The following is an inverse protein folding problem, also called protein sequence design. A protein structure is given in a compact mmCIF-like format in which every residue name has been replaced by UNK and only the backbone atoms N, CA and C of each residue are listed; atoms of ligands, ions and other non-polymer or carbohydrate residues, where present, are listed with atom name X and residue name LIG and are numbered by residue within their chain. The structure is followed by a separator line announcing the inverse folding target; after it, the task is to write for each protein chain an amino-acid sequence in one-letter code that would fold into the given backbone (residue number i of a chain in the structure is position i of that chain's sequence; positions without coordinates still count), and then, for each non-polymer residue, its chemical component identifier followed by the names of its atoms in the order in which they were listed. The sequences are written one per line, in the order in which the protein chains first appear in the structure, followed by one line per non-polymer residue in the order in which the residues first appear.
data_IF_711118173791
#
_entry.id   IF_711118173791
#
_cell.length_a   1.000
_cell.length_b   1.000
_cell.length_c   1.000
_cell.angle_alpha   90.00
_cell.angle_beta   90.00
_cell.angle_gamma   90.00
#
_symmetry.space_group_name_H-M   'P 1'
#
loop_
_entity.id
_entity.type
_entity.pdbx_description
1 polymer ?
#
# COMPACT_ATOMS: atom_id res chain seq x y z
N UNK A 1 20.67 -18.71 -6.88
CA UNK A 1 19.37 -17.54 -7.38
C UNK A 1 20.60 -16.73 -8.30
N UNK A 2 20.00 -16.36 -9.63
CA UNK A 2 20.56 -15.23 -10.51
C UNK A 2 20.43 -14.07 -9.87
N UNK A 3 20.78 -12.76 -9.97
CA UNK A 3 20.14 -11.58 -9.64
C UNK A 3 20.83 -10.77 -10.24
N UNK A 4 20.57 -8.71 -10.52
CA UNK A 4 21.40 -7.79 -10.99
C UNK A 4 20.20 -7.00 -9.68
N UNK A 5 21.70 -6.19 -9.73
CA UNK A 5 22.00 -5.46 -8.41
C UNK A 5 21.07 -3.89 -9.91
N UNK A 6 19.50 -3.21 -9.36
CA UNK A 6 19.56 -1.93 -10.13
C UNK A 6 19.44 -0.87 -9.86
N UNK A 7 20.04 0.23 -9.64
CA UNK A 7 20.55 1.53 -9.05
C UNK A 7 20.30 2.62 -9.91
N UNK A 8 18.98 3.35 -9.43
CA UNK A 8 18.37 4.54 -9.98
C UNK A 8 19.60 5.62 -9.29
N UNK A 9 19.81 6.52 -10.00
CA UNK A 9 20.51 7.52 -9.80
C UNK A 9 20.64 9.01 -10.39
N UNK A 10 20.14 10.07 -9.25
CA UNK A 10 20.42 11.63 -9.96
C UNK A 10 20.95 12.37 -9.47
N UNK A 11 21.77 13.16 -9.93
CA UNK A 11 23.32 13.90 -9.09
C UNK A 11 24.07 13.09 -7.90
N UNK A 12 24.39 11.89 -8.37
CA UNK A 12 25.16 11.26 -7.34
C UNK A 12 26.08 12.21 -6.92
N UNK A 13 26.61 11.36 -5.57
CA UNK A 13 28.11 11.67 -4.97
C UNK A 13 28.92 10.84 -4.86
N UNK A 14 30.32 10.39 -4.30
CA UNK A 14 31.27 9.75 -4.30
C UNK A 14 30.93 8.77 -3.28
N UNK A 15 29.70 8.60 -2.63
CA UNK A 15 29.34 7.24 -2.45
C UNK A 15 28.87 6.73 -3.33
N UNK A 16 28.71 6.69 -4.43
CA UNK A 16 27.73 5.83 -5.17
C UNK A 16 29.17 5.00 -5.54
N UNK A 17 30.02 5.51 -6.08
CA UNK A 17 31.28 5.44 -6.36
C UNK A 17 32.04 4.04 -5.13
N UNK A 18 31.86 4.39 -4.21
CA UNK A 18 31.98 3.58 -3.17
C UNK A 18 31.54 2.44 -2.62
N UNK A 19 30.16 2.64 -3.37
CA UNK A 19 29.46 1.55 -2.70
C UNK A 19 29.49 0.36 -4.04
N UNK A 20 29.54 0.80 -5.75
CA UNK A 20 29.56 0.02 -6.69
C UNK A 20 31.52 -0.38 -6.56
N UNK A 21 32.35 -0.19 -6.16
CA UNK A 21 33.49 -1.11 -5.93
C UNK A 21 33.41 -2.08 -5.12
N UNK A 22 32.40 -1.69 -3.70
CA UNK A 22 31.98 -2.85 -2.59
C UNK A 22 31.46 -3.99 -3.19
N UNK A 23 30.28 -4.11 -4.46
CA UNK A 23 29.49 -4.58 -5.21
C UNK A 23 30.69 -5.39 -6.52
N UNK A 24 31.88 -4.61 -6.63
CA UNK A 24 32.32 -4.68 -8.07
C UNK A 24 33.79 -5.87 -7.36
N UNK A 25 33.86 -5.68 -5.82
CA UNK A 25 34.94 -6.70 -4.96
C UNK A 25 34.04 -8.23 -5.08
N UNK A 26 32.77 -8.28 -4.78
CA UNK A 26 31.77 -9.55 -4.80
C UNK A 26 31.43 -9.78 -5.97
N UNK A 27 31.85 -9.23 -7.17
CA UNK A 27 31.02 -9.83 -8.27
C UNK A 27 29.80 -9.97 -8.96
N UNK A 28 29.39 -8.93 -8.35
CA UNK A 28 27.79 -8.62 -8.32
C UNK A 28 27.14 -7.84 -9.88
N UNK A 29 26.62 -8.50 -10.41
CA UNK A 29 26.01 -7.71 -12.10
C UNK A 29 25.40 -5.74 -11.40
N UNK A 30 25.82 -5.30 -11.98
CA UNK A 30 24.85 -3.73 -11.43
C UNK A 30 24.39 -3.49 -12.78
N UNK A 31 23.13 -3.05 -12.87
CA UNK A 31 22.75 -1.92 -13.94
C UNK A 31 22.17 -0.52 -13.29
N UNK A 32 23.07 0.70 -13.86
CA UNK A 32 22.85 1.94 -13.00
C UNK A 32 22.24 2.16 -14.10
N UNK A 33 21.37 3.55 -13.43
CA UNK A 33 20.20 4.51 -14.76
C UNK A 33 20.78 5.78 -14.33
N UNK A 34 21.14 6.58 -14.67
CA UNK A 34 21.41 8.23 -14.58
C UNK A 34 20.10 8.80 -15.24
N UNK A 35 19.63 9.30 -13.66
CA UNK A 35 18.21 9.91 -14.82
C UNK A 35 18.32 11.23 -14.95
N UNK A 36 19.32 11.43 -16.32
CA UNK A 36 19.61 12.64 -16.26
C UNK A 36 20.04 14.02 -15.38
N UNK A 37 21.17 13.17 -14.81
CA UNK A 37 22.29 14.14 -14.07
C UNK A 37 22.71 15.27 -14.21
N UNK A 38 23.47 16.09 -13.33
CA UNK A 38 24.13 17.42 -13.73
C UNK A 38 25.55 16.49 -14.67
N UNK A 39 26.05 17.50 -16.02
CA UNK A 39 27.10 17.11 -16.33
C UNK A 39 28.55 17.13 -15.08
N UNK A 40 28.90 17.35 -14.13
CA UNK A 40 29.56 18.05 -13.00
C UNK A 40 29.41 16.45 -12.45
N UNK A 41 28.37 15.48 -12.43
CA UNK A 41 28.18 14.09 -12.04
C UNK A 41 28.44 13.42 -13.25
N UNK A 42 28.92 13.39 -13.96
CA UNK A 42 29.13 12.52 -15.09
C UNK A 42 30.12 11.37 -15.26
N UNK A 43 31.20 12.35 -14.13
CA UNK A 43 32.43 11.03 -13.88
C UNK A 43 32.37 9.86 -12.78
N UNK A 44 30.86 9.97 -11.95
CA UNK A 44 30.23 9.28 -11.23
C UNK A 44 30.05 7.88 -12.30
N UNK A 45 29.39 8.12 -13.21
CA UNK A 45 28.49 7.31 -14.56
C UNK A 45 30.00 6.19 -15.16
N UNK A 46 31.21 7.32 -15.18
CA UNK A 46 32.22 6.77 -16.28
C UNK A 46 33.11 5.85 -15.37
N UNK A 47 33.35 5.93 -14.04
CA UNK A 47 33.73 4.74 -13.09
C UNK A 47 32.42 3.48 -13.05
N UNK A 48 31.45 4.08 -12.86
CA UNK A 48 30.28 2.49 -13.04
C UNK A 48 30.96 1.68 -14.48
N UNK A 49 30.93 2.82 -16.05
CA UNK A 49 31.47 2.02 -16.80
C UNK A 49 32.66 0.98 -16.58
N UNK A 50 34.12 1.77 -15.84
CA UNK A 50 34.95 1.41 -15.81
C UNK A 50 35.14 0.12 -15.18
N UNK A 51 34.24 -0.05 -13.87
CA UNK A 51 33.86 -1.40 -13.09
C UNK A 51 33.20 -2.56 -14.65
N UNK A 52 32.72 -2.18 -15.56
CA UNK A 52 32.12 -3.16 -16.76
C UNK A 52 30.79 -3.10 -16.11
N UNK A 53 30.39 -2.36 -15.80
CA UNK A 53 28.54 -1.77 -14.93
C UNK A 53 28.13 -1.58 -16.14
N UNK A 54 26.55 -1.85 -16.52
CA UNK A 54 25.73 -0.87 -17.88
C UNK A 54 25.21 -0.11 -17.07
N UNK A 55 25.07 0.88 -17.56
CA UNK A 55 25.01 2.67 -17.49
C UNK A 55 23.88 3.24 -18.62
N UNK A 56 22.65 2.76 -18.57
CA UNK A 56 21.59 3.63 -18.86
C UNK A 56 21.50 5.09 -18.61
N UNK A 57 21.43 6.00 -19.49
CA UNK A 57 21.10 7.41 -19.44
C UNK A 57 19.59 8.01 -20.19
N UNK A 58 18.92 9.01 -18.95
CA UNK A 58 17.78 9.52 -19.68
C UNK A 58 18.94 11.23 -20.15
N UNK A 59 17.86 12.03 -20.89
CA UNK A 59 18.51 13.13 -21.55
C UNK A 59 18.02 14.25 -20.34
N UNK A 60 16.93 13.96 -19.77
CA UNK A 60 16.36 14.74 -18.48
C UNK A 60 16.12 14.31 -17.32
N UNK A 61 16.12 14.72 -16.68
CA UNK A 61 15.45 14.02 -15.13
C UNK A 61 14.28 13.43 -16.03
N UNK A 62 13.80 11.89 -15.57
CA UNK A 62 12.42 11.84 -15.58
C UNK A 62 11.66 11.37 -14.44
N UNK A 63 12.39 11.29 -13.47
CA UNK A 63 12.04 10.38 -12.08
C UNK A 63 12.72 8.87 -11.24
N UNK A 64 13.03 8.82 -10.37
CA UNK A 64 12.94 7.75 -9.99
C UNK A 64 12.00 6.46 -10.23
N UNK A 65 10.86 6.18 -10.23
CA UNK A 65 9.80 5.24 -11.31
C UNK A 65 10.09 5.34 -12.50
N UNK A 66 10.88 6.15 -13.28
CA UNK A 66 10.85 5.71 -14.53
C UNK A 66 12.56 5.37 -14.80
N UNK A 67 13.33 5.66 -14.36
CA UNK A 67 14.55 5.22 -14.21
C UNK A 67 14.42 3.72 -13.97
N UNK A 68 14.10 3.00 -13.04
CA UNK A 68 13.45 2.00 -12.23
C UNK A 68 13.09 1.10 -13.38
N UNK A 69 11.90 1.17 -13.89
CA UNK A 69 11.26 1.11 -15.40
C UNK A 69 12.28 0.53 -16.15
N UNK A 70 13.18 1.94 -16.71
CA UNK A 70 13.88 1.68 -17.78
C UNK A 70 15.06 0.49 -17.42
N UNK A 71 15.23 0.29 -16.31
CA UNK A 71 16.20 -0.90 -15.54
C UNK A 71 15.55 -2.09 -16.21
N UNK A 72 13.81 -2.41 -15.90
CA UNK A 72 13.31 -3.74 -15.85
C UNK A 72 13.24 -3.68 -17.38
N UNK A 73 13.00 -2.90 -18.70
CA UNK A 73 12.62 -3.11 -19.69
C UNK A 73 14.01 -3.05 -20.61
N UNK A 74 15.27 -2.68 -19.80
CA UNK A 74 16.52 -3.10 -20.16
C UNK A 74 16.92 -4.63 -19.82
N UNK A 75 16.46 -5.57 -18.72
CA UNK A 75 16.83 -6.76 -18.61
C UNK A 75 15.80 -7.28 -18.91
N UNK A 76 14.35 -6.69 -19.65
CA UNK A 76 13.88 -8.07 -20.32
C UNK A 76 13.70 -8.02 -21.96
N UNK A 77 13.81 -7.04 -22.32
CA UNK A 77 14.28 -6.46 -23.76
C UNK A 77 15.59 -7.49 -24.52
N UNK A 78 16.71 -7.16 -23.25
CA UNK A 78 18.26 -8.26 -23.92
C UNK A 78 17.98 -9.37 -23.47
N UNK A 79 16.87 -10.19 -22.73
CA UNK A 79 16.84 -11.26 -22.24
C UNK A 79 17.70 -11.43 -21.11
N UNK A 80 18.13 -10.78 -20.25
CA UNK A 80 19.18 -11.04 -19.07
C UNK A 80 18.50 -12.16 -18.55
N UNK A 81 19.38 -13.35 -18.04
CA UNK A 81 18.92 -14.42 -17.67
C UNK A 81 19.09 -14.37 -15.90
N UNK A 82 18.16 -13.62 -15.31
CA UNK A 82 18.40 -13.44 -13.70
C UNK A 82 16.76 -13.90 -13.51
N UNK A 83 16.52 -14.18 -11.92
CA UNK A 83 15.23 -14.49 -11.18
C UNK A 83 14.88 -13.59 -10.63
N UNK A 84 15.77 -12.60 -10.76
CA UNK A 84 15.41 -11.14 -9.37
C UNK A 84 16.05 -9.92 -10.44
N UNK A 85 15.66 -9.19 -9.87
CA UNK A 85 16.13 -7.88 -10.20
C UNK A 85 16.44 -7.19 -8.40
N UNK A 86 17.25 -6.84 -7.78
CA UNK A 86 17.00 -6.01 -6.60
C UNK A 86 17.54 -4.69 -6.61
N UNK A 87 16.45 -3.63 -6.35
CA UNK A 87 16.85 -2.38 -6.21
C UNK A 87 17.81 -2.04 -5.25
N UNK A 88 18.40 -0.91 -5.40
CA UNK A 88 18.72 -0.33 -4.51
C UNK A 88 19.46 1.26 -4.67
N UNK A 89 19.11 1.97 -3.49
CA UNK A 89 19.50 3.41 -3.62
C UNK A 89 20.75 3.72 -4.19
N UNK A 90 21.39 5.14 -4.25
CA UNK A 90 22.62 5.27 -4.58
C UNK A 90 23.85 6.18 -4.31
N UNK A 91 22.95 6.51 -3.02
CA UNK A 91 23.33 7.19 -1.64
C UNK A 91 24.14 6.36 -1.12
N UNK A 92 24.47 4.88 -0.88
CA UNK A 92 25.27 4.03 0.01
C UNK A 92 24.34 3.92 1.17
N UNK A 93 23.28 3.81 1.31
CA UNK A 93 22.79 3.63 2.27
C UNK A 93 21.87 2.18 3.04
N UNK A 94 22.23 1.56 2.00
CA UNK A 94 21.97 0.20 1.88
C UNK A 94 23.60 -0.43 2.23
N UNK A 95 23.62 -0.99 3.29
CA UNK A 95 24.91 -1.83 3.46
C UNK A 95 24.76 -3.00 2.51
N UNK A 96 26.33 -3.12 1.80
CA UNK A 96 25.86 -4.63 0.89
C UNK A 96 25.69 -6.04 1.27
N UNK A 97 25.63 -6.03 3.16
CA UNK A 97 24.70 -7.16 3.47
C UNK A 97 23.45 -7.48 3.78
N UNK A 98 22.82 -6.31 3.73
CA UNK A 98 21.24 -5.96 3.34
C UNK A 98 21.04 -6.75 1.99
N UNK A 99 21.69 -6.38 0.87
CA UNK A 99 21.39 -6.55 -0.34
C UNK A 99 21.40 -8.37 -0.84
N UNK A 100 22.21 -9.12 0.28
CA UNK A 100 22.74 -10.34 0.47
C UNK A 100 21.44 -10.77 1.56
N UNK A 101 21.03 -9.87 2.07
CA UNK A 101 19.72 -10.58 3.25
C UNK A 101 18.29 -10.33 2.28
N UNK A 102 18.32 -9.73 1.60
CA UNK A 102 17.45 -9.57 0.72
C UNK A 102 17.13 -10.49 -0.54
N UNK A 103 18.33 -10.54 -1.16
CA UNK A 103 18.67 -11.62 -2.19
C UNK A 103 18.68 -13.43 -1.47
N UNK A 104 18.83 -13.57 0.05
CA UNK A 104 19.06 -15.18 0.74
C UNK A 104 17.43 -15.12 1.00
N UNK A 105 16.51 -14.10 1.55
CA UNK A 105 15.39 -14.42 1.77
C UNK A 105 14.85 -14.50 0.26
N UNK A 106 15.15 -14.21 -0.82
CA UNK A 106 14.51 -13.84 -2.41
C UNK A 106 14.69 -15.80 -2.71
N UNK A 107 16.07 -16.26 -2.59
CA UNK A 107 16.05 -17.42 -2.82
C UNK A 107 15.62 -18.31 -1.98
N UNK A 108 15.49 -18.32 -0.73
CA UNK A 108 14.63 -19.26 0.41
C UNK A 108 12.77 -19.29 0.06
N UNK A 109 12.61 -18.07 -0.53
CA UNK A 109 10.79 -17.98 -1.08
C UNK A 109 10.73 -18.99 -2.33
N UNK A 110 11.91 -19.85 -3.29
CA UNK A 110 11.98 -20.16 -4.31
C UNK A 110 11.60 -19.40 -5.40
N UNK A 111 12.36 -18.02 -5.25
CA UNK A 111 12.08 -17.24 -6.67
C UNK A 111 10.70 -16.53 -6.29
N UNK A 112 9.97 -17.13 -5.66
CA UNK A 112 8.86 -16.40 -6.27
C UNK A 112 7.73 -15.16 -5.45
N UNK A 113 8.54 -14.65 -4.46
CA UNK A 113 8.24 -13.81 -3.93
C UNK A 113 8.62 -12.46 -3.85
N UNK A 114 7.89 -11.16 -3.72
CA UNK A 114 8.47 -9.58 -3.59
C UNK A 114 9.05 -9.70 -2.08
N UNK A 115 10.43 -9.11 -1.77
CA UNK A 115 11.17 -8.75 -0.73
C UNK A 115 11.41 -7.99 -0.12
N UNK A 116 11.07 -7.20 1.09
CA UNK A 116 11.12 -5.43 1.14
C UNK A 116 12.27 -5.87 2.04
N UNK A 117 13.31 -4.87 1.95
CA UNK A 117 14.38 -4.87 2.89
C UNK A 117 14.21 -3.82 3.67
N UNK A 118 13.18 -3.82 4.88
CA UNK A 118 12.63 -3.08 5.74
C UNK A 118 13.38 -2.24 6.88
N UNK A 119 13.30 -1.13 7.18
CA UNK A 119 14.17 -0.13 8.67
C UNK A 119 13.66 -0.62 9.86
N UNK A 120 13.93 -1.63 10.37
CA UNK A 120 13.14 -1.70 11.91
C UNK A 120 13.86 -0.88 12.77
N UNK A 121 13.63 0.04 13.31
CA UNK A 121 14.11 0.54 14.28
C UNK A 121 14.44 -0.50 15.51
N UNK A 122 15.57 -0.58 16.32
CA UNK A 122 15.39 -1.68 17.35
C UNK A 122 14.65 -1.25 18.56
N UNK A 123 14.12 -1.77 19.34
CA UNK A 123 12.84 -1.35 20.43
C UNK A 123 14.18 -1.00 21.60
N UNK A 124 15.13 -0.63 21.06
CA UNK A 124 16.10 0.08 22.25
C UNK A 124 16.46 2.31 22.63
N UNK A 125 16.36 2.52 21.73
CA UNK A 125 16.05 3.80 21.39
C UNK A 125 15.02 4.66 21.90
N UNK A 126 14.84 5.09 23.04
CA UNK A 126 14.13 5.95 23.69
C UNK A 126 13.18 6.70 22.61
N UNK A 127 12.22 6.68 22.63
CA UNK A 127 10.81 7.33 21.73
C UNK A 127 10.61 8.67 22.27
N UNK A 128 10.51 9.65 21.06
CA UNK A 128 9.84 10.72 21.40
C UNK A 128 8.54 10.27 20.82
N UNK A 129 7.37 9.75 22.01
CA UNK A 129 6.19 9.85 22.01
C UNK A 129 4.66 10.06 21.23
N UNK A 130 5.36 11.49 20.31
CA UNK A 130 4.20 12.14 19.86
C UNK A 130 4.51 12.02 17.77
N UNK A 131 5.70 10.74 17.89
CA UNK A 131 5.82 10.23 16.55
C UNK A 131 4.67 9.07 16.07
N UNK A 132 4.88 8.11 17.29
CA UNK A 132 4.15 6.95 17.45
C UNK A 132 3.06 6.95 16.75
N UNK A 133 2.01 7.59 16.79
CA UNK A 133 0.33 7.47 16.99
C UNK A 133 0.46 7.44 14.90
N UNK A 134 0.92 8.57 14.52
CA UNK A 134 0.71 9.08 12.69
C UNK A 134 1.35 8.22 12.00
N UNK A 135 2.70 7.21 12.45
CA UNK A 135 2.98 6.12 11.71
C UNK A 135 1.95 4.97 12.22
N UNK A 136 1.89 4.80 12.86
CA UNK A 136 0.76 3.46 13.86
C UNK A 136 -0.43 3.46 12.43
N UNK A 137 -0.92 5.07 13.03
CA UNK A 137 -2.61 4.39 12.22
C UNK A 137 -2.20 4.39 10.67
N UNK A 138 -1.43 5.32 10.06
CA UNK A 138 -0.79 5.10 8.47
C UNK A 138 -0.29 3.64 8.36
N UNK A 139 0.15 2.74 8.97
CA UNK A 139 0.19 1.54 8.69
C UNK A 139 -0.71 0.53 9.06
N UNK A 140 -1.78 1.06 10.40
CA UNK A 140 -3.28 -0.06 10.13
C UNK A 140 -3.80 0.00 9.12
N UNK A 141 -3.67 1.98 8.52
CA UNK A 141 -4.85 1.72 7.42
C UNK A 141 -4.09 1.35 6.09
N UNK A 142 -2.57 1.15 5.79
CA UNK A 142 -2.20 0.29 5.28
C UNK A 142 -2.58 -0.96 5.15
N UNK A 143 -2.21 -1.52 6.54
CA UNK A 143 -2.83 -2.76 6.45
C UNK A 143 -4.17 -3.69 6.32
N UNK A 144 -4.70 -2.33 6.53
CA UNK A 144 -6.36 -2.55 6.00
C UNK A 144 -6.91 -2.52 4.23
N UNK A 145 -5.87 -1.49 3.54
CA UNK A 145 -5.97 -1.22 2.61
C UNK A 145 -4.99 -1.99 1.27
N UNK A 146 -4.41 -2.95 2.03
CA UNK A 146 -3.37 -3.46 1.19
C UNK A 146 -3.73 -5.17 1.93
N UNK A 147 -4.28 -5.11 2.84
CA UNK A 147 -3.64 -6.60 3.60
C UNK A 147 -2.33 -6.85 4.26
N UNK A 148 -1.66 -6.69 3.77
CA UNK A 148 0.21 -6.47 4.32
C UNK A 148 0.35 -6.26 5.64
N UNK A 149 1.55 -7.02 5.70
CA UNK A 149 1.64 -5.88 7.46
C UNK A 149 3.15 -5.64 6.95
N UNK A 150 3.54 -4.49 5.93
CA UNK A 150 4.68 -4.18 5.58
C UNK A 150 4.82 -2.68 7.14
N UNK A 151 5.80 -2.65 7.76
CA UNK A 151 6.51 -1.73 8.56
C UNK A 151 7.30 -0.08 7.92
N UNK A 152 7.62 -0.23 6.56
CA UNK A 152 8.52 0.16 6.19
C UNK A 152 8.29 0.19 4.85
N UNK A 153 7.38 0.82 4.28
CA UNK A 153 6.21 1.22 3.11
C UNK A 153 7.26 1.77 1.84
N UNK A 154 8.24 2.64 2.66
CA UNK A 154 9.46 3.29 1.24
C UNK A 154 10.68 3.18 1.18
N UNK A 155 10.83 1.63 1.55
CA UNK A 155 12.20 1.35 1.53
C UNK A 155 12.44 0.93 -0.02
N UNK A 156 13.58 1.72 -0.70
CA UNK A 156 14.25 1.34 -2.00
C UNK A 156 14.66 -0.20 -2.52
N UNK A 157 14.98 -0.60 -0.96
CA UNK A 157 15.88 -2.08 -1.12
C UNK A 157 14.67 -3.07 -1.87
N UNK A 158 14.81 -3.53 -2.65
CA UNK A 158 13.81 -4.19 -2.77
C UNK A 158 13.73 -5.91 -3.75
N UNK A 159 14.15 -7.32 -3.77
CA UNK A 159 14.29 -8.30 -4.48
C UNK A 159 13.15 -8.16 -5.09
N UNK A 160 12.74 -8.10 -6.13
CA UNK A 160 11.75 -8.24 -7.61
C UNK A 160 11.95 -9.41 -8.15
N UNK A 161 10.95 -10.35 -8.34
CA UNK A 161 10.86 -11.76 -8.93
C UNK A 161 10.66 -11.26 -10.55
N UNK A 162 10.88 -12.08 -11.36
CA UNK A 162 11.27 -12.38 -12.79
C UNK A 162 9.72 -12.26 -12.90
N UNK A 163 8.62 -12.93 -12.49
CA UNK A 163 7.18 -12.63 -12.69
C UNK A 163 7.10 -11.40 -12.45
N UNK A 164 7.25 -10.66 -11.64
CA UNK A 164 6.65 -9.16 -11.97
C UNK A 164 7.36 -7.67 -12.59
N UNK A 165 8.54 -8.19 -13.75
CA UNK A 165 9.11 -7.27 -14.34
C UNK A 165 8.30 -6.86 -15.48
N UNK A 166 7.31 -7.52 -16.32
CA UNK A 166 6.15 -6.93 -17.27
C UNK A 166 5.10 -5.84 -16.66
N UNK A 167 4.73 -6.19 -15.03
CA UNK A 167 3.86 -5.53 -14.20
C UNK A 167 4.71 -4.59 -13.97
N UNK A 168 6.01 -4.40 -13.46
CA UNK A 168 6.65 -3.67 -13.07
C UNK A 168 6.70 -2.13 -14.27
N UNK A 169 7.07 -2.78 -15.56
CA UNK A 169 7.49 -1.46 -17.00
C UNK A 169 6.01 -0.95 -16.88
N UNK A 170 4.94 -1.68 -16.58
CA UNK A 170 3.21 -1.13 -16.59
C UNK A 170 2.84 -0.81 -15.77
N UNK A 171 3.41 -0.39 -14.67
CA UNK A 171 3.22 0.27 -13.27
C UNK A 171 3.08 1.63 -13.33
N UNK A 172 1.80 2.08 -13.28
CA UNK A 172 2.08 3.94 -13.33
C UNK A 172 2.64 4.76 -12.10
N UNK A 173 3.24 5.66 -12.59
CA UNK A 173 3.90 6.63 -11.45
C UNK A 173 5.34 6.45 -12.09
N UNK A 174 5.78 8.03 -11.95
CA UNK A 174 7.05 8.13 -12.90
C UNK A 174 8.50 8.31 -11.88
N UNK A 175 8.02 8.62 -10.57
CA UNK A 175 8.93 9.80 -9.58
C UNK A 175 8.41 8.56 -8.37
N UNK A 176 8.70 8.92 -7.39
CA UNK A 176 8.61 8.09 -6.14
C UNK A 176 7.19 7.39 -5.23
N UNK A 177 5.97 7.95 -6.21
CA UNK A 177 5.27 7.81 -6.17
C UNK A 177 4.96 6.26 -6.51
N UNK A 178 6.11 5.83 -7.62
CA UNK A 178 5.76 4.55 -8.45
C UNK A 178 6.16 3.27 -7.16
N UNK A 179 6.75 3.13 -6.56
CA UNK A 179 7.19 2.49 -5.20
C UNK A 179 5.88 2.04 -3.85
N UNK A 180 5.47 2.97 -3.75
CA UNK A 180 4.06 2.75 -3.24
C UNK A 180 2.93 2.37 -4.10
N UNK A 181 3.01 2.55 -5.42
CA UNK A 181 2.02 2.22 -6.42
C UNK A 181 2.44 0.84 -6.46
N UNK A 182 3.54 0.09 -6.30
CA UNK A 182 4.04 -1.57 -6.65
C UNK A 182 3.46 -1.56 -5.16
N UNK A 183 3.36 -1.41 -4.27
CA UNK A 183 2.76 -2.18 -2.80
C UNK A 183 1.43 -2.02 -3.02
N UNK A 184 0.44 -1.21 -3.11
CA UNK A 184 -0.92 -0.99 -3.41
C UNK A 184 -1.35 -2.29 -4.65
N UNK A 185 -0.46 -2.72 -5.59
CA UNK A 185 -0.96 -3.49 -6.34
C UNK A 185 -0.67 -4.72 -6.35
N UNK A 186 0.44 -5.03 -5.35
CA UNK A 186 0.94 -6.69 -5.33
C UNK A 186 -0.15 -7.48 -5.09
N UNK A 187 -1.69 -7.51 -4.28
CA UNK A 187 -2.53 -7.65 -4.64
C UNK A 187 -3.24 -8.32 -5.26
N UNK A 188 -3.16 -7.52 -6.93
CA UNK A 188 -3.41 -7.97 -7.99
C UNK A 188 -2.60 -9.14 -8.79
N UNK A 189 -1.47 -9.06 -8.54
CA UNK A 189 -0.15 -10.01 -8.78
C UNK A 189 -0.29 -11.32 -8.24
N UNK A 190 -0.95 -11.17 -7.42
CA UNK A 190 -1.08 -12.60 -6.43
C UNK A 190 0.36 -13.27 -6.14
N UNK A 191 0.86 -12.08 -5.50
CA UNK A 191 2.87 -12.80 -5.31
C UNK A 191 2.89 -12.41 -3.87
N UNK A 192 3.30 -13.62 -3.42
CA UNK A 192 3.97 -13.50 -2.35
C UNK A 192 4.62 -11.91 -1.65
N UNK A 193 4.57 -11.23 -0.65
CA UNK A 193 5.26 -10.14 0.14
C UNK A 193 5.69 -10.28 1.32
N UNK A 194 6.99 -10.56 1.56
CA UNK A 194 7.95 -10.27 2.85
C UNK A 194 8.48 -9.25 3.04
N UNK A 195 8.81 -8.98 4.38
CA UNK A 195 9.31 -7.72 4.84
C UNK A 195 10.65 -8.30 5.65
N UNK A 196 11.65 -8.11 5.42
CA UNK A 196 12.97 -8.50 6.49
C UNK A 196 13.63 -7.26 6.81
N UNK A 197 14.14 -7.72 8.04
CA UNK A 197 14.51 -6.36 8.64
C UNK A 197 15.74 -6.25 8.18
N UNK A 198 16.66 -5.11 7.77
CA UNK A 198 17.69 -4.97 7.37
C UNK A 198 18.34 -3.78 8.40
N UNK A 199 19.73 -3.77 8.97
CA UNK A 199 20.45 -2.83 9.34
C UNK A 199 20.64 -1.73 8.42
N UNK A 200 20.83 -0.63 8.60
CA UNK A 200 21.20 0.48 8.04
C UNK A 200 22.18 1.20 8.61
N UNK A 201 22.90 2.05 7.64
CA UNK A 201 24.11 2.62 8.40
C UNK A 201 23.96 3.93 7.72
N UNK A 202 23.70 4.29 9.40
CA UNK A 202 23.03 6.03 9.17
C UNK A 202 24.41 6.97 9.06
N UNK A 203 24.87 7.50 8.09
CA UNK A 203 25.90 8.03 7.81
C UNK A 203 25.47 9.43 7.47
N UNK A 204 25.56 10.90 8.60
CA UNK A 204 25.19 11.69 8.93
C UNK A 204 23.98 12.69 8.50
N UNK A 205 23.39 12.37 9.49
CA UNK A 205 22.34 13.17 9.74
C UNK A 205 21.40 13.90 8.79
N UNK A 206 21.18 13.17 8.08
CA UNK A 206 20.22 13.43 7.05
C UNK A 206 19.30 14.84 7.23
N UNK A 207 20.23 15.41 5.98
CA UNK A 207 19.72 17.16 5.64
C UNK A 207 18.98 17.00 4.47
N UNK A 208 18.86 16.07 3.78
CA UNK A 208 18.65 15.81 2.33
C UNK A 208 16.96 15.33 1.57
N UNK A 209 16.61 14.81 2.90
CA UNK A 209 15.20 13.92 2.02
C UNK A 209 13.85 14.56 2.59
N UNK A 210 14.31 15.94 1.50
CA UNK A 210 12.69 16.90 1.84
C UNK A 210 11.81 16.08 0.83
N UNK A 211 11.06 14.49 1.49
CA UNK A 211 9.98 13.62 0.22
C UNK A 211 8.58 14.61 1.07
N UNK A 212 7.49 14.18 0.11
CA UNK A 212 6.46 14.69 0.20
C UNK A 212 5.56 13.75 0.48
N UNK A 213 5.72 13.13 2.15
CA UNK A 213 5.14 12.39 2.95
C UNK A 213 3.40 12.66 2.68
N UNK A 214 3.23 13.78 2.64
CA UNK A 214 1.44 13.85 2.40
C UNK A 214 0.72 13.91 1.25
N UNK A 215 0.94 13.45 0.12
CA UNK A 215 0.73 13.22 -0.94
C UNK A 215 0.54 12.25 -1.25
N UNK A 216 1.17 11.00 -0.59
CA UNK A 216 0.97 9.86 -1.01
C UNK A 216 0.15 8.53 -0.24
N UNK A 217 0.35 9.77 1.32
CA UNK A 217 -0.58 9.38 2.99
C UNK A 217 -1.90 9.38 1.73
N UNK A 218 -2.36 10.40 1.43
CA UNK A 218 -3.77 10.96 0.52
C UNK A 218 -3.80 9.67 -0.22
N UNK A 219 -2.74 9.42 -0.81
CA UNK A 219 -3.85 8.18 -1.78
C UNK A 219 -4.03 7.03 -1.41
N UNK A 220 -3.44 6.37 -0.20
CA UNK A 220 -3.81 5.10 0.64
C UNK A 220 -5.14 5.76 0.99
N UNK A 221 -5.16 7.12 1.44
CA UNK A 221 -5.87 7.44 3.00
C UNK A 221 -7.65 7.70 1.91
N UNK A 222 -7.34 7.96 0.24
CA UNK A 222 -8.57 8.64 -0.26
C UNK A 222 -9.40 7.55 -0.98
N UNK A 223 -9.12 6.05 -0.82
CA UNK A 223 -9.97 5.18 -0.37
C UNK A 223 -10.80 4.65 0.36
N UNK A 224 -10.24 5.32 1.65
CA UNK A 224 -10.90 5.19 3.05
C UNK A 224 -11.37 6.36 3.27
N UNK A 225 -11.23 7.68 2.59
CA UNK A 225 -11.65 9.07 2.95
C UNK A 225 -12.83 8.82 1.90
N UNK A 226 -12.87 8.21 0.74
CA UNK A 226 -14.04 8.20 -0.09
C UNK A 226 -15.06 7.30 0.47
N UNK A 227 -14.61 5.83 0.99
CA UNK A 227 -15.63 4.85 1.80
C UNK A 227 -16.35 5.64 2.91
N UNK A 228 -15.36 6.13 4.16
CA UNK A 228 -15.88 6.78 5.12
C UNK A 228 -16.81 8.24 4.58
N UNK A 229 -16.66 9.34 2.83
CA UNK A 229 -17.25 9.77 3.13
C UNK A 229 -19.09 9.73 2.14
N UNK A 230 -18.74 8.41 1.74
CA UNK A 230 -19.66 7.35 1.11
C UNK A 230 -20.36 6.98 2.05
N UNK A 231 -20.11 6.54 2.97
CA UNK A 231 -21.16 5.85 4.50
C UNK A 231 -21.07 7.20 5.18
N UNK A 232 -20.85 8.66 5.16
CA UNK A 232 -21.43 9.64 6.03
C UNK A 232 -22.44 9.83 5.01
N UNK A 233 -22.44 10.24 4.29
CA UNK A 233 -23.12 10.55 2.72
C UNK A 233 -24.96 9.32 3.21
N UNK A 234 -24.46 8.23 3.20
CA UNK A 234 -25.59 6.94 3.55
C UNK A 234 -26.21 7.08 4.73
N UNK A 235 -25.03 8.02 5.91
CA UNK A 235 -25.59 7.69 6.96
C UNK A 235 -26.63 9.48 7.07
N UNK A 236 -26.24 10.28 6.89
CA UNK A 236 -27.13 11.32 6.52
C UNK A 236 -28.33 10.93 6.11
N UNK A 237 -27.93 10.75 4.71
CA UNK A 237 -29.49 9.97 4.27
C UNK A 237 -30.57 9.10 5.15
N UNK A 238 -29.79 7.87 5.26
CA UNK A 238 -31.06 6.77 6.75
C UNK A 238 -31.51 8.37 7.63
N UNK A 239 -30.76 8.94 8.46
CA UNK A 239 -31.36 9.95 9.20
C UNK A 239 -32.32 10.95 8.66
N UNK A 240 -32.13 11.47 7.11
CA UNK A 240 -32.86 12.41 6.69
C UNK A 240 -34.27 11.63 6.54
N UNK A 241 -34.17 10.73 5.90
CA UNK A 241 -35.49 9.41 5.29
C UNK A 241 -36.10 9.49 6.84
N UNK A 242 -35.72 8.79 7.91
CA UNK A 242 -36.42 8.56 8.73
C UNK A 242 -36.69 9.50 9.87
N UNK A 243 -36.37 10.90 9.56
CA UNK A 243 -37.20 11.56 10.13
C UNK A 243 -38.71 12.51 8.88
N UNK A 244 -37.74 12.48 7.76
CA UNK A 244 -39.11 12.83 7.32
C UNK A 244 -40.51 11.47 6.73
N UNK A 245 -39.68 10.24 6.84
CA UNK A 245 -41.23 9.32 7.00
C UNK A 245 -41.97 9.11 8.20
N UNK A 246 -41.06 9.65 9.83
CA UNK A 246 -41.62 8.96 10.69
C UNK A 246 -42.70 10.40 10.81
N UNK A 247 -42.45 11.71 10.59
CA UNK A 247 -43.38 12.88 10.26
C UNK A 247 -44.35 12.58 9.18
N UNK A 248 -44.27 11.69 8.31
CA UNK A 248 -45.34 12.08 6.80
C UNK A 248 -46.08 10.43 7.46
N UNK A 249 -45.57 9.71 8.34
CA UNK A 249 -46.73 8.07 8.76
C UNK A 249 -47.28 8.52 10.20
N UNK A 250 -46.67 9.41 11.13
CA UNK A 250 -46.73 10.37 12.55
C UNK A 250 -48.91 10.06 12.30
N UNK A 251 -49.27 9.36 13.43
CA UNK A 251 -50.69 8.78 13.08
C UNK A 251 -51.22 8.55 11.92
N UNK A 252 -50.62 7.89 11.30
CA UNK A 252 -51.17 7.16 10.01
C UNK A 252 -51.21 5.61 9.94
N UNK A 253 -50.23 5.24 10.40
CA UNK A 253 -49.63 4.05 10.89
C UNK A 253 -49.49 3.33 12.34
N UNK A 254 -50.13 2.27 12.49
CA UNK A 254 -49.22 1.87 13.57
C UNK A 254 -47.77 1.57 13.25
N UNK A 255 -47.10 1.74 14.48
CA UNK A 255 -45.54 0.52 13.81
C UNK A 255 -44.91 1.87 13.02
N UNK A 256 -45.31 3.39 12.26
CA UNK A 256 -44.70 4.20 11.73
C UNK A 256 -43.16 4.18 11.69
N UNK A 257 -42.91 4.31 13.03
CA UNK A 257 -41.62 4.59 13.57
C UNK A 257 -40.29 3.67 12.95
N UNK A 258 -41.08 2.05 12.92
CA UNK A 258 -40.03 1.13 12.73
C UNK A 258 -40.21 0.85 10.77
N UNK A 259 -41.55 1.24 10.13
CA UNK A 259 -41.67 1.40 8.76
C UNK A 259 -40.80 2.48 8.58
N UNK A 260 -40.59 3.62 8.86
CA UNK A 260 -39.59 4.68 8.61
C UNK A 260 -38.10 4.28 8.95
N UNK A 261 -37.73 3.37 9.82
CA UNK A 261 -36.39 2.67 10.05
C UNK A 261 -35.84 1.95 8.84
N UNK A 262 -37.31 0.91 8.37
CA UNK A 262 -37.17 0.43 7.65
C UNK A 262 -36.56 0.88 6.35
N UNK A 263 -37.13 1.84 5.38
CA UNK A 263 -36.92 2.66 4.52
C UNK A 263 -35.77 3.14 4.38
N UNK A 264 -35.47 3.85 5.64
CA UNK A 264 -34.37 4.74 5.70
C UNK A 264 -33.18 3.81 5.58
N UNK A 265 -32.90 2.62 5.93
CA UNK A 265 -31.81 1.36 6.01
C UNK A 265 -31.99 0.83 4.65
N UNK A 266 -33.34 0.44 4.02
CA UNK A 266 -33.00 0.00 2.94
C UNK A 266 -32.50 1.10 1.90
N UNK A 267 -32.85 2.18 1.35
CA UNK A 267 -32.81 3.12 0.77
C UNK A 267 -30.87 3.88 1.22
N UNK A 268 -30.86 3.94 2.37
CA UNK A 268 -28.61 4.20 2.77
C UNK A 268 -28.38 2.95 2.47
N UNK A 269 -28.60 2.32 2.41
CA UNK A 269 -27.77 0.67 2.25
C UNK A 269 -27.79 0.18 0.57
N UNK A 270 -28.37 1.10 -0.12
CA UNK A 270 -28.33 0.91 -1.58
C UNK A 270 -27.40 1.86 -1.90
N UNK A 271 -27.86 3.02 -1.73
CA UNK A 271 -26.97 4.35 -2.18
C UNK A 271 -25.44 3.99 -1.59
N UNK A 272 -25.60 2.83 -0.52
CA UNK A 272 -23.86 2.83 0.46
C UNK A 272 -23.14 2.19 -0.65
N UNK A 273 -23.98 0.66 -1.48
CA UNK A 273 -23.71 -0.03 -2.33
C UNK A 273 -22.81 0.56 -3.65
N UNK A 274 -24.50 1.47 -3.92
CA UNK A 274 -23.63 2.09 -5.46
C UNK A 274 -22.40 2.67 -5.42
N UNK A 275 -22.09 3.86 -4.38
CA UNK A 275 -20.97 4.35 -4.07
C UNK A 275 -19.61 3.42 -3.89
N UNK A 276 -19.47 2.95 -3.07
CA UNK A 276 -18.57 2.10 -2.95
C UNK A 276 -18.41 1.18 -3.91
N UNK A 277 -19.68 0.60 -5.09
CA UNK A 277 -19.21 -0.06 -6.17
C UNK A 277 -18.53 0.63 -7.20
N UNK A 278 -18.61 1.83 -7.32
CA UNK A 278 -18.83 3.02 -8.27
C UNK A 278 -17.60 3.50 -7.91
N UNK A 279 -17.46 3.76 -6.78
CA UNK A 279 -15.90 5.38 -6.65
C UNK A 279 -14.57 3.86 -5.60
N UNK A 280 -15.56 3.47 -4.73
CA UNK A 280 -14.23 2.70 -4.29
C UNK A 280 -13.77 1.31 -4.23
N UNK A 281 -14.54 0.89 -4.95
CA UNK A 281 -14.28 -1.04 -5.69
C UNK A 281 -14.21 -1.43 -7.03
N UNK A 282 -14.79 0.06 -7.62
CA UNK A 282 -15.12 0.09 -9.11
C UNK A 282 -14.83 -1.46 -9.39
N UNK A 283 -16.52 -1.91 -8.68
CA UNK A 283 -16.67 -3.59 -9.13
C UNK A 283 -18.28 -3.33 -9.22
N UNK A 284 -19.09 -4.47 -10.09
CA UNK A 284 -20.35 -4.59 -9.89
C UNK A 284 -20.72 -5.96 -10.26
N UNK A 285 -21.23 -6.48 -9.58
CA UNK A 285 -22.02 -7.81 -10.25
C UNK A 285 -23.44 -8.04 -9.10
N UNK A 286 -24.55 -8.74 -9.20
CA UNK A 286 -25.63 -9.65 -8.60
C UNK A 286 -24.41 -10.36 -7.76
N UNK A 287 -23.64 -11.01 -7.57
CA UNK A 287 -22.96 -11.88 -6.37
C UNK A 287 -22.92 -10.95 -5.68
N UNK A 288 -22.04 -9.60 -5.38
CA UNK A 288 -21.95 -8.18 -4.61
C UNK A 288 -23.13 -7.83 -3.65
N UNK A 289 -23.98 -7.39 -4.77
CA UNK A 289 -24.90 -6.94 -3.95
C UNK A 289 -25.77 -7.75 -3.26
N UNK A 290 -26.05 -9.34 -3.34
CA UNK A 290 -26.70 -10.27 -2.28
C UNK A 290 -25.08 -10.97 -0.98
N UNK A 291 -23.83 -10.11 -1.36
CA UNK A 291 -22.89 -10.45 0.09
C UNK A 291 -22.99 -9.28 0.67
N UNK A 292 -23.26 -7.69 -0.37
CA UNK A 292 -23.10 -6.82 0.57
C UNK A 292 -24.25 -6.98 1.50
N UNK A 293 -25.65 -6.90 0.99
CA UNK A 293 -26.48 -7.20 2.12
C UNK A 293 -26.83 -8.37 3.18
N UNK A 294 -25.93 -9.48 3.00
CA UNK A 294 -25.85 -10.46 3.94
C UNK A 294 -24.33 -9.60 4.78
N UNK A 295 -23.85 -8.88 4.45
CA UNK A 295 -22.91 -8.36 5.44
C UNK A 295 -23.39 -7.84 6.13
N UNK A 296 -24.25 -6.49 5.65
CA UNK A 296 -25.25 -5.31 6.45
C UNK A 296 -26.22 -6.10 7.51
N UNK A 297 -26.73 -7.30 7.33
CA UNK A 297 -27.26 -8.11 8.37
C UNK A 297 -25.93 -8.34 9.45
N UNK A 298 -25.12 -8.99 9.18
CA UNK A 298 -24.37 -9.76 10.08
C UNK A 298 -23.95 -8.72 10.73
N UNK A 299 -23.41 -7.01 10.26
CA UNK A 299 -22.85 -6.23 11.19
C UNK A 299 -24.11 -5.31 12.01
N UNK A 300 -25.29 -5.50 11.54
CA UNK A 300 -26.79 -4.80 12.25
C UNK A 300 -26.61 -5.93 13.47
N UNK A 301 -26.61 -7.18 13.39
CA UNK A 301 -26.99 -7.94 14.46
C UNK A 301 -25.80 -7.61 15.12
N UNK A 302 -24.42 -7.59 15.21
CA UNK A 302 -23.51 -7.78 15.99
C UNK A 302 -23.51 -6.24 16.83
N UNK A 303 -24.18 -5.26 16.04
CA UNK A 303 -24.09 -3.90 16.77
C UNK A 303 -25.70 -4.14 17.62
N UNK A 304 -26.77 -4.54 17.53
CA UNK A 304 -27.43 -4.99 18.29
C UNK A 304 -27.20 -5.46 19.38
N UNK A 305 -26.84 -6.76 19.50
CA UNK A 305 -26.29 -7.51 20.62
C UNK A 305 -25.12 -7.03 21.51
N UNK A 306 -24.25 -6.21 20.73
CA UNK A 306 -23.45 -5.49 21.24
C UNK A 306 -23.73 -4.42 22.23
N UNK A 307 -24.69 -3.52 21.82
CA UNK A 307 -25.20 -2.57 22.24
C UNK A 307 -25.93 -3.31 23.47
N UNK A 308 -26.95 -3.94 23.41
CA UNK A 308 -27.40 -4.77 24.94
C UNK A 308 -26.35 -5.14 25.92
N UNK A 309 -25.48 -5.73 25.17
CA UNK A 309 -24.53 -6.28 26.51
C UNK A 309 -23.76 -4.74 27.14
N UNK A 310 -23.39 -4.05 26.79
CA UNK A 310 -22.74 -2.72 27.26
C UNK A 310 -23.79 -2.14 28.14
N UNK A 311 -25.19 -1.75 27.46
CA UNK A 311 -26.12 -1.82 28.45
C UNK A 311 -26.41 -2.18 29.58
N UNK A 312 -26.85 -3.47 29.11
CA UNK A 312 -26.86 -4.36 30.32
C UNK A 312 -26.36 -4.62 31.67
N UNK A 313 -25.01 -5.03 31.10
CA UNK A 313 -23.72 -5.13 31.82
C UNK A 313 -23.06 -4.41 32.12
N UNK A 314 -23.02 -2.96 32.08
CA UNK A 314 -22.06 -2.57 31.55
C UNK A 314 -22.48 -0.80 32.27
N UNK A 315 -24.04 -0.88 32.11
CA UNK A 315 -24.62 0.56 32.59
C UNK A 315 -24.41 1.29 31.70
N UNK A 316 -23.59 1.31 31.18
CA UNK A 316 -23.03 2.66 29.30
C UNK A 316 -24.06 3.03 28.58
N UNK A 317 -24.38 4.37 29.04
CA UNK A 317 -25.45 5.01 28.11
C UNK A 317 -25.77 4.68 26.65
N UNK A 318 -26.69 4.72 26.43
CA UNK A 318 -27.03 4.00 24.81
C UNK A 318 -26.43 4.57 23.81
N UNK A 319 -26.10 6.45 23.81
CA UNK A 319 -25.40 6.85 22.96
C UNK A 319 -23.75 6.81 22.80
N UNK A 320 -23.43 6.28 23.77
CA UNK A 320 -21.80 5.88 24.67
C UNK A 320 -21.52 4.52 23.68
N UNK A 321 -22.76 3.52 23.97
CA UNK A 321 -23.14 1.93 23.45
C UNK A 321 -22.97 2.25 22.33
N UNK A 322 -23.44 3.37 21.57
CA UNK A 322 -23.95 3.50 20.30
C UNK A 322 -22.62 3.18 19.24
N UNK A 323 -21.89 4.81 19.66
CA UNK A 323 -20.43 5.08 19.73
C UNK A 323 -19.11 3.86 19.46
N UNK A 324 -18.94 3.31 20.85
CA UNK A 324 -18.16 2.34 21.26
C UNK A 324 -18.46 0.66 20.34
N UNK A 325 -19.70 0.73 19.37
CA UNK A 325 -19.38 -0.29 18.92
C UNK A 325 -19.64 -0.01 17.14
N UNK A 326 -20.24 1.43 17.07
CA UNK A 326 -20.28 1.48 15.15
C UNK A 326 -19.10 1.92 14.89
N UNK A 327 -18.10 1.99 15.63
CA UNK A 327 -17.19 2.86 15.37
C UNK A 327 -15.81 1.56 15.15
N UNK A 328 -15.25 0.50 15.53
CA UNK A 328 -15.20 -0.60 14.90
C UNK A 328 -16.01 -1.47 14.08
N UNK A 329 -17.03 -1.35 14.19
CA UNK A 329 -17.87 -2.40 13.13
C UNK A 329 -18.26 -1.26 11.63
N UNK A 330 -17.73 0.07 11.41
CA UNK A 330 -17.53 0.54 10.25
C UNK A 330 -16.06 -0.33 10.06
N UNK A 331 -15.46 -0.32 10.32
CA UNK A 331 -13.76 -0.97 10.19
C UNK A 331 -14.36 -2.59 9.05
N UNK A 332 -15.20 -2.99 10.85
CA UNK A 332 -15.37 -4.37 9.89
C UNK A 332 -16.38 -4.44 8.45
N UNK A 333 -16.94 -3.41 8.29
CA UNK A 333 -17.90 -3.06 7.16
C UNK A 333 -17.10 -3.02 6.37
N UNK A 334 -15.78 -1.96 6.16
CA UNK A 334 -15.06 -2.22 5.48
C UNK A 334 -14.52 -3.07 4.62
N UNK A 335 -13.75 -3.91 5.74
CA UNK A 335 -12.64 -5.16 5.59
C UNK A 335 -13.97 -6.43 4.68
N UNK A 336 -15.08 -6.54 5.34
CA UNK A 336 -15.66 -7.22 4.67
C UNK A 336 -16.11 -6.98 3.64
N UNK A 337 -16.91 -5.75 3.03
CA UNK A 337 -16.66 -5.39 1.82
C UNK A 337 -16.02 -5.39 0.66
N UNK A 338 -14.76 -5.16 1.09
CA UNK A 338 -13.14 -5.56 0.56
C UNK A 338 -12.25 -6.98 0.15
N UNK A 339 -12.62 -8.13 1.31
CA UNK A 339 -12.43 -9.24 1.28
C UNK A 339 -13.96 -10.22 1.23
N UNK A 340 -14.75 -10.17 1.23
CA UNK A 340 -16.20 -10.59 0.87
C UNK A 340 -17.07 -10.08 -0.13
N UNK A 341 -17.82 -8.85 -0.41
CA UNK A 341 -18.87 -8.66 -1.00
C UNK A 341 -17.59 -7.74 -2.28
N UNK A 342 -16.67 -7.47 -2.51
CA UNK A 342 -15.84 -7.25 -3.69
C UNK A 342 -14.85 -8.06 -4.16
N UNK A 343 -14.53 -9.18 -3.43
CA UNK A 343 -13.58 -10.33 -3.95
C UNK A 343 -13.43 -10.86 -5.45
N UNK A 344 -12.63 -10.28 -5.86
CA UNK A 344 -12.24 -11.02 -7.34
C UNK A 344 -12.50 -12.64 -6.99
N UNK A 345 -12.94 -12.85 -7.23
CA UNK A 345 -12.93 -14.72 -7.45
C UNK A 345 -12.58 -14.64 -8.99
N UNK A 346 -10.92 -15.28 -9.40
CA UNK A 346 -10.72 -15.83 -10.65
C UNK A 346 -12.15 -16.25 -11.13
N UNK A 347 -12.51 -16.15 -12.26
CA UNK A 347 -13.13 -17.27 -13.38
C UNK A 347 -12.19 -18.14 -13.32
N UNK A 348 -11.81 -19.37 -13.18
CA UNK A 348 -11.51 -20.22 -13.83
C UNK A 348 -12.04 -20.44 -15.33
N UNK A 349 -11.18 -20.18 -16.14
CA UNK A 349 -11.78 -20.63 -17.03
C UNK A 349 -11.12 -21.90 -17.39
N UNK A 350 -11.88 -22.29 -17.23
CA UNK A 350 -11.83 -24.13 -17.71
C UNK A 350 -11.96 -24.57 -19.48
#
# INVERSE_FOLDING_TARGET
MKYVVLIPAYNPDEKMTSFLEILKEHNIDVIVVDDGSKAECKQYFDVARAFGYTVLTHSVNKGKGRALKTGFEYVVSNDIDVDYVITADCDGQHAFESIQDVAAEGEASGCEALILGGRFRDDGDKLPIRSNIGNTTTRLIFRLATGLKIYDTQTGLRAIPKSLFKEMIKLKGDRYEYEMNMLLKINEWDIPCREISIKTIYFNNNKGSHYSTFKDSVRILSRILIFTLSSFISFVVDYGLFILFTALLAGRAPGHVAIAYLIGRVVSSILNFTLNSKFVFKQFSWSCVIKYFILCIIVMAIGAAGSHVLEDWFGVPDVVCKIVIDLPLFFVSYIGQKKFVFNKKKVESK
#
